data_IF_585642850222
#
_entry.id   IF_585642850222
#
_cell.length_a   1.000
_cell.length_b   1.000
_cell.length_c   1.000
_cell.angle_alpha   90.00
_cell.angle_beta   90.00
_cell.angle_gamma   90.00
#
_symmetry.space_group_name_H-M   'P 1'
#
loop_
_entity.id
_entity.type
_entity.pdbx_description
1 polymer ?
#
# COMPACT_ATOMS: atom_id res chain seq x y z
N UNK A 1 5.69 -13.83 9.84
CA UNK A 1 6.49 -14.55 8.71
C UNK A 1 6.88 -13.61 7.29
N UNK A 2 8.19 -13.05 7.75
CA UNK A 2 8.64 -12.01 6.91
C UNK A 2 9.10 -12.61 5.46
N UNK A 3 7.98 -12.80 4.90
CA UNK A 3 8.05 -13.00 3.14
C UNK A 3 9.23 -12.28 2.57
N UNK A 4 10.62 -12.68 2.39
CA UNK A 4 11.64 -11.76 1.88
C UNK A 4 11.34 -12.40 0.30
N UNK A 5 10.61 -10.99 -0.19
CA UNK A 5 10.62 -10.89 -1.10
C UNK A 5 11.81 -9.94 -1.57
N UNK A 6 12.87 -11.03 -2.02
CA UNK A 6 13.74 -10.09 -2.74
C UNK A 6 14.42 -9.83 -4.42
N UNK A 7 13.24 -10.73 -4.97
CA UNK A 7 12.66 -10.57 -6.46
C UNK A 7 11.77 -8.65 -6.75
N UNK A 8 12.23 -8.43 -7.56
CA UNK A 8 11.36 -7.55 -7.91
C UNK A 8 10.41 -7.73 -8.89
N UNK A 9 10.07 -8.54 -9.49
CA UNK A 9 9.07 -9.28 -10.32
C UNK A 9 8.07 -9.48 -8.95
N UNK A 10 8.31 -10.59 -8.04
CA UNK A 10 7.17 -11.05 -7.19
C UNK A 10 6.66 -9.59 -6.05
N UNK A 11 7.65 -8.73 -5.90
CA UNK A 11 7.42 -7.26 -5.44
C UNK A 11 6.12 -6.31 -6.48
N UNK A 12 6.50 -6.44 -7.70
CA UNK A 12 5.37 -6.10 -8.76
C UNK A 12 4.04 -6.87 -8.50
N UNK A 13 3.97 -8.05 -9.08
CA UNK A 13 2.80 -9.05 -8.83
C UNK A 13 2.49 -8.95 -7.58
N UNK A 14 2.91 -8.57 -6.63
CA UNK A 14 2.19 -8.70 -4.91
C UNK A 14 1.26 -7.61 -4.78
N UNK A 15 2.25 -6.34 -5.09
CA UNK A 15 1.40 -4.89 -4.97
C UNK A 15 0.52 -5.03 -5.69
N UNK A 16 0.72 -5.22 -6.95
CA UNK A 16 -0.73 -5.62 -8.36
C UNK A 16 -1.83 -5.98 -7.60
N UNK A 17 -1.70 -6.99 -7.09
CA UNK A 17 -2.33 -8.07 -6.40
C UNK A 17 -3.38 -7.62 -5.12
N UNK A 18 -2.52 -7.25 -4.18
CA UNK A 18 -3.32 -6.42 -3.14
C UNK A 18 -3.95 -5.34 -3.81
N UNK A 19 -3.72 -4.25 -4.96
CA UNK A 19 -4.47 -3.25 -5.20
C UNK A 19 -5.21 -3.65 -5.88
N UNK A 20 -5.65 -5.05 -6.73
CA UNK A 20 -6.40 -5.13 -7.45
C UNK A 20 -7.50 -6.07 -6.27
N UNK A 21 -6.99 -6.72 -5.22
CA UNK A 21 -8.15 -7.16 -4.65
C UNK A 21 -8.68 -6.09 -3.66
N UNK A 22 -8.15 -4.95 -3.31
CA UNK A 22 -8.97 -4.22 -2.24
C UNK A 22 -9.49 -3.08 -3.05
N UNK A 23 -9.69 -2.89 -4.70
CA UNK A 23 -10.24 -1.48 -5.34
C UNK A 23 -9.17 -0.45 -5.21
N UNK A 24 -7.86 -0.61 -5.02
CA UNK A 24 -7.17 0.59 -4.71
C UNK A 24 -6.99 1.48 -6.19
N UNK A 25 -6.87 2.98 -5.83
CA UNK A 25 -6.88 3.32 -6.96
C UNK A 25 -5.34 3.71 -7.51
N UNK A 26 -4.84 3.21 -9.29
CA UNK A 26 -3.72 3.51 -9.14
C UNK A 26 -3.11 4.61 -9.23
N UNK A 27 -3.48 5.67 -8.68
CA UNK A 27 -3.00 6.65 -8.13
C UNK A 27 -1.90 6.39 -6.92
N UNK A 28 -2.44 5.83 -6.74
CA UNK A 28 -1.44 5.06 -5.16
C UNK A 28 -0.10 4.74 -5.59
N UNK A 29 -0.07 3.93 -6.43
CA UNK A 29 0.93 3.17 -7.26
C UNK A 29 1.81 4.46 -8.05
N UNK A 30 1.15 5.07 -8.25
CA UNK A 30 1.50 6.20 -9.15
C UNK A 30 2.55 7.42 -8.01
N UNK A 31 2.08 7.69 -7.30
CA UNK A 31 2.56 8.59 -6.43
C UNK A 31 3.68 7.59 -5.53
N UNK A 32 3.31 6.45 -4.96
CA UNK A 32 4.60 5.40 -4.39
C UNK A 32 5.73 5.39 -5.26
N UNK A 33 5.47 5.10 -6.41
CA UNK A 33 6.70 4.54 -7.56
C UNK A 33 7.34 5.39 -8.32
N UNK A 34 6.46 6.84 -8.26
CA UNK A 34 6.83 7.68 -9.54
C UNK A 34 6.87 7.10 -10.90
N UNK A 35 5.66 6.20 -11.08
CA UNK A 35 5.36 5.31 -12.52
C UNK A 35 4.41 6.57 -12.86
N UNK A 36 4.08 6.20 -14.48
CA UNK A 36 3.20 6.82 -15.34
C UNK A 36 1.39 5.97 -14.78
N UNK A 37 0.43 6.58 -15.58
CA UNK A 37 -0.96 5.74 -15.18
C UNK A 37 -1.08 4.39 -16.02
N UNK A 38 -0.39 4.48 -16.47
CA UNK A 38 -0.56 2.96 -17.72
C UNK A 38 0.28 1.84 -17.31
N UNK A 39 1.29 2.14 -16.55
CA UNK A 39 2.79 1.33 -15.88
C UNK A 39 1.82 0.86 -14.33
N UNK A 40 1.30 2.06 -13.83
CA UNK A 40 0.47 1.26 -12.26
C UNK A 40 -0.75 0.45 -13.07
N UNK A 41 -1.50 1.24 -13.91
CA UNK A 41 -2.89 -0.19 -14.49
C UNK A 41 -2.55 -1.53 -15.11
N UNK A 42 -1.20 -1.54 -15.82
CA UNK A 42 -0.57 -2.40 -15.96
C UNK A 42 0.34 -3.75 -15.00
N UNK A 43 0.72 -2.79 -13.92
CA UNK A 43 1.06 -3.38 -12.89
C UNK A 43 0.16 -3.99 -11.99
N UNK A 44 -0.96 -3.32 -11.52
CA UNK A 44 -2.43 -3.71 -11.12
C UNK A 44 -3.27 -5.14 -11.80
N UNK A 45 -3.12 -4.95 -13.05
CA UNK A 45 -4.09 -6.13 -13.94
C UNK A 45 -3.53 -6.91 -14.62
N UNK A 46 -1.87 -6.70 -15.33
CA UNK A 46 -0.84 -7.84 -15.44
C UNK A 46 0.08 -8.27 -14.54
N UNK A 47 -0.16 -8.04 -13.01
CA UNK A 47 1.30 -7.69 -12.45
C UNK A 47 2.75 -7.79 -12.97
N UNK A 48 2.58 -6.85 -13.64
CA UNK A 48 4.16 -6.66 -14.56
C UNK A 48 4.21 -5.07 -14.76
N UNK A 49 5.10 -4.44 -14.94
CA UNK A 49 6.01 -3.22 -15.40
C UNK A 49 6.30 -3.38 -16.93
N UNK A 50 6.23 -2.25 -17.83
CA UNK A 50 6.35 -2.07 -19.19
C UNK A 50 7.86 -1.85 -19.55
N UNK A 51 8.32 -1.66 -18.47
CA UNK A 51 10.03 -1.50 -18.27
C UNK A 51 10.45 -1.76 -17.18
N UNK A 52 11.98 -2.27 -17.33
CA UNK A 52 12.84 -2.59 -16.42
C UNK A 52 12.71 -1.35 -14.88
N UNK A 53 12.97 -2.03 -13.62
CA UNK A 53 13.04 -0.96 -12.60
C UNK A 53 14.20 -0.39 -12.51
N UNK A 54 14.67 0.98 -12.78
CA UNK A 54 15.41 1.82 -11.82
C UNK A 54 15.66 1.43 -10.66
N UNK A 55 16.80 1.17 -9.91
CA UNK A 55 17.46 0.66 -8.63
C UNK A 55 16.73 1.57 -7.36
N UNK A 56 16.49 3.10 -7.70
CA UNK A 56 15.51 4.01 -6.92
C UNK A 56 14.03 4.07 -6.63
N UNK A 57 13.36 3.42 -8.02
CA UNK A 57 12.26 2.81 -7.77
C UNK A 57 12.11 1.52 -7.19
N UNK A 58 12.93 0.55 -6.96
CA UNK A 58 13.09 -0.70 -6.30
C UNK A 58 12.94 -0.53 -5.06
N UNK A 59 13.68 0.62 -4.18
CA UNK A 59 13.41 0.71 -2.25
C UNK A 59 12.10 1.43 -2.58
N UNK A 60 11.53 2.10 -3.19
CA UNK A 60 10.43 2.25 -3.13
C UNK A 60 9.54 1.70 -3.12
N UNK A 61 9.58 0.38 -4.31
CA UNK A 61 8.76 -0.65 -4.33
C UNK A 61 8.23 -1.50 -3.01
N UNK A 62 9.50 -1.65 -2.32
CA UNK A 62 10.30 -2.46 -1.58
C UNK A 62 9.09 -1.95 -0.21
N UNK A 63 9.22 -0.41 0.12
CA UNK A 63 8.36 0.59 0.49
C UNK A 63 7.22 0.40 0.97
N UNK A 64 6.45 0.22 -0.53
CA UNK A 64 4.86 -0.21 -0.73
C UNK A 64 4.17 -1.10 -0.69
N UNK A 65 5.42 -1.98 -0.92
CA UNK A 65 4.66 -3.91 -0.99
C UNK A 65 4.68 -3.47 0.68
N UNK A 66 5.17 -3.21 1.40
CA UNK A 66 5.89 -2.92 3.03
C UNK A 66 4.31 -2.94 3.57
N UNK A 67 3.93 -1.07 3.33
CA UNK A 67 3.09 -1.03 3.28
C UNK A 67 1.47 -1.68 3.08
N UNK A 68 1.15 -2.20 2.04
CA UNK A 68 0.34 -2.88 1.43
C UNK A 68 0.07 -3.54 2.41
N UNK A 69 0.93 -4.29 2.55
CA UNK A 69 0.92 -6.06 3.38
C UNK A 69 0.67 -5.85 4.48
N UNK A 70 1.49 -4.85 5.83
CA UNK A 70 1.30 -4.33 6.80
C UNK A 70 -0.33 -4.03 6.84
N UNK A 71 -1.12 -3.19 6.15
CA UNK A 71 -2.61 -2.62 6.27
C UNK A 71 -3.71 -4.08 5.77
N UNK A 72 -2.87 -5.33 5.20
CA UNK A 72 -3.90 -5.88 5.10
C UNK A 72 -3.77 -6.73 6.24
N UNK A 73 -2.59 -7.11 6.52
CA UNK A 73 -2.57 -7.97 8.50
C UNK A 73 -3.76 -6.98 9.34
N UNK A 74 -3.06 -5.97 9.65
CA UNK A 74 -3.99 -5.12 10.45
C UNK A 74 -5.27 -5.09 10.28
N UNK A 75 -5.87 -4.71 9.34
CA UNK A 75 -7.25 -4.52 9.01
C UNK A 75 -7.76 -5.66 8.35
N UNK A 76 -7.18 -7.11 8.65
CA UNK A 76 -8.04 -8.17 8.37
C UNK A 76 -8.57 -8.30 7.31
N UNK A 77 -7.57 -7.73 6.22
CA UNK A 77 -7.93 -8.03 4.62
C UNK A 77 -9.42 -6.93 3.98
N UNK A 78 -9.67 -5.95 4.96
CA UNK A 78 -11.31 -5.00 4.93
C UNK A 78 -11.13 -4.04 3.92
N UNK A 79 -11.33 -4.25 3.03
CA UNK A 79 -10.73 -3.52 1.79
C UNK A 79 -11.90 -2.20 1.99
N UNK A 80 -12.78 -1.82 2.61
CA UNK A 80 -13.30 -0.71 3.02
C UNK A 80 -12.27 -0.06 4.13
N UNK A 81 -11.76 -0.73 5.41
CA UNK A 81 -11.16 -0.14 6.14
C UNK A 81 -9.62 0.28 5.47
N UNK A 82 -9.05 -0.86 4.63
CA UNK A 82 -7.74 -0.73 3.60
C UNK A 82 -7.72 0.64 3.09
N UNK A 83 -9.41 1.31 2.42
CA UNK A 83 -9.09 2.32 1.59
C UNK A 83 -9.27 3.31 2.53
N UNK A 84 -10.06 3.49 3.50
CA UNK A 84 -10.15 4.42 4.64
C UNK A 84 -8.94 4.64 5.01
N UNK A 85 -7.89 3.74 5.37
CA UNK A 85 -6.80 3.60 6.09
C UNK A 85 -5.70 4.95 5.10
N UNK A 86 -5.72 4.61 3.39
CA UNK A 86 -5.33 5.76 3.08
C UNK A 86 -5.76 7.35 2.86
N UNK A 87 -7.10 7.65 3.16
CA UNK A 87 -7.44 8.88 3.07
C UNK A 87 -7.45 9.24 4.53
N UNK A 88 -7.09 8.48 5.95
CA UNK A 88 -7.68 9.16 6.86
C UNK A 88 -6.07 9.80 7.63
N UNK A 89 -6.44 11.03 7.85
CA UNK A 89 -4.62 12.01 8.24
C UNK A 89 -4.71 11.11 9.90
N UNK A 90 -3.41 10.75 10.12
CA UNK A 90 -2.79 10.02 11.04
C UNK A 90 -1.84 11.34 11.52
N UNK A 91 -1.96 11.00 12.81
CA UNK A 91 -1.92 11.64 14.09
C UNK A 91 0.35 12.19 13.66
N UNK A 92 0.53 10.86 13.76
CA UNK A 92 2.13 10.19 13.71
C UNK A 92 2.65 10.75 11.95
N UNK A 93 1.80 11.07 11.52
CA UNK A 93 2.14 12.19 9.87
C UNK A 93 1.63 12.90 10.19
N UNK A 94 1.63 14.00 10.92
CA UNK A 94 1.41 15.49 11.62
C UNK A 94 0.02 15.67 10.72
N UNK A 95 -1.30 14.90 10.92
CA UNK A 95 -2.13 14.95 10.44
C UNK A 95 -2.36 14.84 8.94
N UNK A 96 -1.37 14.65 8.28
CA UNK A 96 -2.15 14.08 6.90
C UNK A 96 -1.77 12.66 6.28
N UNK A 97 -2.27 12.78 4.90
CA UNK A 97 -2.70 11.09 4.74
C UNK A 97 -1.63 10.04 4.15
N UNK A 98 -2.24 8.99 4.54
CA UNK A 98 -0.86 8.58 3.73
C UNK A 98 -0.56 8.78 1.70
N UNK A 99 -2.25 8.57 1.53
CA UNK A 99 -1.92 9.43 0.38
C UNK A 99 -1.20 10.24 -0.60
N UNK A 100 -1.47 11.31 0.66
CA UNK A 100 -0.89 13.02 0.59
C UNK A 100 1.09 12.51 0.48
N UNK A 101 0.76 11.25 1.74
CA UNK A 101 2.80 11.28 1.56
C UNK A 101 3.18 10.55 1.02
N UNK A 102 2.71 8.97 -0.20
CA UNK A 102 3.44 8.77 -0.90
C UNK A 102 3.53 9.43 -1.91
N UNK A 103 3.33 10.83 -2.59
CA UNK A 103 4.37 11.74 -3.47
C UNK A 103 5.20 12.13 -3.03
N UNK A 104 5.78 12.00 -1.54
CA UNK A 104 7.09 12.36 -1.25
C UNK A 104 8.42 11.79 -1.56
N UNK A 105 9.37 11.92 -0.68
CA UNK A 105 10.44 11.25 -0.84
C UNK A 105 10.50 10.13 -0.27
N UNK A 106 12.21 9.25 -0.30
CA UNK A 106 11.74 8.00 0.34
C UNK A 106 11.76 8.16 1.97
N UNK A 107 11.83 9.27 2.76
CA UNK A 107 11.60 9.46 4.01
C UNK A 107 10.25 9.62 4.08
N UNK A 108 9.44 10.02 3.51
CA UNK A 108 8.08 10.66 3.51
C UNK A 108 7.04 9.03 3.41
N UNK A 109 7.72 7.85 2.38
CA UNK A 109 7.46 6.22 2.56
C UNK A 109 7.74 5.78 4.02
N UNK A 110 8.72 6.22 4.36
CA UNK A 110 9.20 5.67 5.45
C UNK A 110 8.89 6.21 6.66
N UNK A 111 8.56 6.94 6.80
CA UNK A 111 7.42 7.59 7.95
C UNK A 111 5.81 6.87 7.67
N UNK A 112 5.28 6.73 6.44
CA UNK A 112 3.99 6.20 6.16
C UNK A 112 4.12 4.78 6.57
N UNK A 113 5.13 3.79 5.99
CA UNK A 113 5.32 2.33 7.05
C UNK A 113 5.59 2.60 7.93
N UNK A 114 6.02 3.41 9.26
CA UNK A 114 5.82 3.23 10.20
C UNK A 114 4.40 4.01 10.86
N UNK A 115 4.03 4.61 10.21
CA UNK A 115 2.68 4.89 10.94
C UNK A 115 1.61 3.79 10.92
N UNK A 116 1.75 3.47 9.98
CA UNK A 116 0.65 1.88 9.51
C UNK A 116 0.93 1.34 11.04
N UNK A 117 1.86 1.16 11.70
CA UNK A 117 2.12 0.30 12.82
C UNK A 117 1.42 0.63 14.19
N UNK A 118 0.91 2.29 14.02
CA UNK A 118 -0.01 2.91 15.16
C UNK A 118 -1.68 2.90 14.53
N UNK A 119 -1.81 2.41 13.18
CA UNK A 119 -3.47 2.51 12.81
C UNK A 119 -4.24 1.70 13.90
N UNK A 120 -5.42 1.93 14.22
CA UNK A 120 -6.17 1.04 14.84
C UNK A 120 -6.87 -0.33 14.28
N UNK A 121 -6.19 -1.19 14.72
CA UNK A 121 -7.39 -2.61 14.22
C UNK A 121 -8.99 -2.26 14.44
N UNK A 122 -9.49 -2.82 13.37
CA UNK A 122 -11.41 -2.84 13.68
C UNK A 122 -11.17 -3.72 14.78
N UNK A 123 -11.97 -3.27 15.78
CA UNK A 123 -12.49 -3.94 17.15
C UNK A 123 -13.55 -4.99 16.34
N UNK A 124 -13.61 -5.89 16.63
CA UNK A 124 -14.23 -6.89 16.16
C UNK A 124 -15.78 -5.98 15.34
N UNK A 125 -15.83 -6.92 14.03
CA UNK A 125 -17.83 -6.62 13.84
C UNK A 125 -18.17 -7.78 14.72
N UNK A 126 -19.05 -7.54 16.04
CA UNK A 126 -20.17 -7.61 16.43
C UNK A 126 -21.52 -7.70 15.81
N UNK A 127 -21.46 -8.64 14.86
CA UNK A 127 -22.71 -9.12 14.48
C UNK A 127 -23.06 -10.62 14.18
N UNK A 128 -23.16 -10.98 15.71
CA UNK A 128 -23.92 -12.29 15.85
C UNK A 128 -23.95 -12.05 17.28
N UNK A 129 -24.64 -10.99 17.33
CA UNK A 129 -25.81 -10.37 18.87
C UNK A 129 -26.58 -9.84 18.66
N UNK A 130 -27.70 -10.50 18.87
CA UNK A 130 -29.55 -9.78 18.60
C UNK A 130 -29.97 -9.82 17.50
N UNK A 131 -31.13 -10.56 16.69
CA UNK A 131 -32.06 -11.40 17.49
C UNK A 131 -32.64 -12.99 16.65
#
# INVERSE_FOLDING_TARGET
MSGRFDDPGDMIDLAGRIMLTHRLAPELAMRALRIERSDAERMIVEGRLSRPLEPTVGERLRLFVNILTRLEHRLRHDSAAIRRAFETPLDALERRSPTDMLNGDAAALFAVRQAIDHIDTPKEKWWRVGH
#
